data_IF_125158265148
#
_entry.id   IF_125158265148
#
_cell.length_a   1.000
_cell.length_b   1.000
_cell.length_c   1.000
_cell.angle_alpha   90.00
_cell.angle_beta   90.00
_cell.angle_gamma   90.00
#
_symmetry.space_group_name_H-M   'P 1'
#
loop_
_entity.id
_entity.type
_entity.pdbx_description
1 polymer ?
#
# COMPACT_ATOMS: atom_id res chain seq x y z
N UNK A 1 -10.20 -3.03 15.26
CA UNK A 1 -9.83 -2.07 14.02
C UNK A 1 -10.16 -3.07 12.49
N UNK A 2 -9.19 -3.98 12.39
CA UNK A 2 -9.58 -4.56 10.87
C UNK A 2 -11.04 -5.43 10.40
N UNK A 3 -11.58 -5.42 11.43
CA UNK A 3 -12.69 -6.45 11.29
C UNK A 3 -14.09 -5.80 11.09
N UNK A 4 -13.89 -4.17 11.33
CA UNK A 4 -15.30 -3.34 11.36
C UNK A 4 -15.78 -2.93 10.30
N UNK A 5 -14.62 -2.78 9.35
CA UNK A 5 -14.76 -2.22 7.80
C UNK A 5 -15.39 -3.32 6.67
N UNK A 6 -15.46 -4.11 7.02
CA UNK A 6 -16.46 -5.65 6.04
C UNK A 6 -17.40 -5.94 6.67
N UNK A 7 -17.63 -5.93 8.13
CA UNK A 7 -18.66 -6.14 8.23
C UNK A 7 -19.53 -4.39 8.33
N UNK A 8 -19.05 -3.43 8.38
CA UNK A 8 -19.98 -2.25 8.52
C UNK A 8 -20.24 -1.68 6.69
N UNK A 9 -20.02 -2.52 5.32
CA UNK A 9 -19.92 -2.43 4.36
C UNK A 9 -20.20 -3.49 3.96
N UNK A 10 -21.18 -3.30 2.45
CA UNK A 10 -21.90 -4.56 1.24
C UNK A 10 -20.92 -5.10 0.72
N UNK A 11 -19.44 -5.35 1.29
CA UNK A 11 -17.87 -6.06 0.95
C UNK A 11 -18.54 -7.86 0.84
N UNK A 12 -19.38 -8.10 1.43
CA UNK A 12 -20.13 -9.72 1.50
C UNK A 12 -20.95 -9.72 -0.35
N UNK A 13 -22.04 -9.15 0.14
CA UNK A 13 -22.40 -8.78 -0.94
C UNK A 13 -21.99 -8.63 -2.76
N UNK A 14 -21.30 -7.62 -2.71
CA UNK A 14 -20.23 -7.20 -3.77
C UNK A 14 -19.54 -8.39 -4.54
N UNK A 15 -18.58 -9.17 -3.38
CA UNK A 15 -17.79 -10.13 -3.64
C UNK A 15 -18.37 -11.73 -3.49
N UNK A 16 -19.74 -11.98 -3.33
CA UNK A 16 -20.28 -13.29 -3.28
C UNK A 16 -19.99 -13.87 -2.52
N UNK A 17 -19.52 -13.33 -0.83
CA UNK A 17 -18.75 -14.23 -0.27
C UNK A 17 -18.65 -14.04 1.26
N UNK A 18 -18.11 -15.18 2.42
CA UNK A 18 -18.95 -14.25 3.63
C UNK A 18 -17.44 -14.21 4.17
N UNK A 19 -17.22 -13.68 5.55
CA UNK A 19 -16.61 -13.00 6.18
C UNK A 19 -14.79 -13.86 6.38
N UNK A 20 -15.02 -15.30 6.20
CA UNK A 20 -13.93 -15.55 6.11
C UNK A 20 -12.65 -15.41 5.04
N UNK A 21 -12.84 -14.31 3.89
CA UNK A 21 -12.15 -13.50 3.64
C UNK A 21 -11.59 -12.39 3.99
N UNK A 22 -12.11 -11.91 5.19
CA UNK A 22 -11.73 -10.86 5.94
C UNK A 22 -10.81 -11.20 6.70
N UNK A 23 -10.54 -12.25 7.09
CA UNK A 23 -9.90 -13.13 8.03
C UNK A 23 -8.52 -12.40 8.27
N UNK A 24 -7.78 -11.79 9.08
CA UNK A 24 -6.52 -11.36 9.23
C UNK A 24 -5.24 -11.60 8.92
N UNK A 25 -5.17 -13.08 8.98
CA UNK A 25 -4.03 -13.75 8.54
C UNK A 25 -4.12 -14.09 7.15
N UNK A 26 -5.54 -14.52 6.87
CA UNK A 26 -5.54 -14.84 5.32
C UNK A 26 -5.07 -13.49 4.65
N UNK A 27 -5.47 -12.50 5.21
CA UNK A 27 -5.35 -11.06 4.33
C UNK A 27 -3.78 -11.48 4.25
N UNK A 28 -3.04 -11.49 5.60
CA UNK A 28 -1.63 -11.22 5.92
C UNK A 28 -0.86 -12.05 4.42
N UNK A 29 -1.49 -13.42 4.59
CA UNK A 29 -0.52 -14.59 3.66
C UNK A 29 -0.94 -13.73 2.40
N UNK A 30 -2.37 -13.07 2.09
CA UNK A 30 -2.62 -12.80 0.56
C UNK A 30 -1.33 -11.65 0.10
N UNK A 31 -0.99 -10.59 0.86
CA UNK A 31 0.15 -9.38 0.76
C UNK A 31 1.27 -10.37 0.04
N UNK A 32 2.06 -11.27 0.35
CA UNK A 32 3.12 -12.27 -0.29
C UNK A 32 2.81 -12.56 -1.52
N UNK A 33 1.40 -13.26 -1.82
CA UNK A 33 1.02 -13.40 -3.31
C UNK A 33 0.66 -12.34 -4.00
N UNK A 34 0.24 -11.37 -3.65
CA UNK A 34 0.17 -10.07 -4.55
C UNK A 34 1.80 -9.50 -4.89
N UNK A 35 2.27 -9.68 -4.25
CA UNK A 35 3.77 -9.21 -4.39
C UNK A 35 4.02 -9.69 -5.69
N UNK A 36 3.96 -10.81 -6.10
CA UNK A 36 4.45 -11.31 -7.29
C UNK A 36 3.24 -10.75 -7.98
N UNK A 37 2.52 -10.18 -8.08
CA UNK A 37 1.68 -9.53 -9.24
C UNK A 37 1.42 -8.06 -8.98
N UNK A 38 2.79 -7.50 -8.58
CA UNK A 38 2.77 -6.33 -8.59
C UNK A 38 2.76 -5.56 -9.35
N UNK A 39 3.39 -5.53 -10.43
CA UNK A 39 3.61 -4.79 -11.85
C UNK A 39 2.33 -5.14 -12.41
N UNK A 40 1.66 -6.25 -12.56
CA UNK A 40 0.43 -6.43 -13.26
C UNK A 40 -1.09 -5.53 -12.29
N UNK A 41 -0.85 -5.73 -11.35
CA UNK A 41 -1.90 -5.12 -10.26
C UNK A 41 -1.85 -3.48 -10.32
N UNK A 42 -0.77 -2.71 -10.56
CA UNK A 42 -0.13 -1.77 -10.35
C UNK A 42 -0.78 -1.18 -12.28
N UNK A 43 -0.80 -2.38 -13.05
CA UNK A 43 -1.08 -1.50 -15.00
C UNK A 43 -2.36 -1.53 -14.54
N UNK A 44 -3.32 -2.38 -13.72
CA UNK A 44 -4.56 -2.82 -14.31
C UNK A 44 -5.35 -1.53 -12.98
N UNK A 45 -4.80 -1.06 -12.01
CA UNK A 45 -5.55 0.02 -11.23
C UNK A 45 -5.19 1.13 -11.72
N UNK A 46 -4.00 1.36 -12.66
CA UNK A 46 -3.56 2.65 -13.17
C UNK A 46 -4.89 2.81 -14.53
N UNK A 47 -4.66 1.99 -15.03
CA UNK A 47 -5.67 1.92 -16.36
C UNK A 47 -7.22 2.14 -15.58
N UNK A 48 -7.95 1.13 -14.15
CA UNK A 48 -9.20 1.71 -13.59
C UNK A 48 -9.45 3.00 -13.59
N UNK A 49 -7.96 3.84 -13.26
CA UNK A 49 -8.44 5.02 -12.35
C UNK A 49 -8.34 6.14 -13.54
N UNK A 50 -7.34 5.78 -14.93
CA UNK A 50 -7.90 6.32 -15.64
C UNK A 50 -8.98 6.67 -16.66
N UNK A 51 -9.75 5.15 -16.52
CA UNK A 51 -10.98 5.21 -17.33
C UNK A 51 -11.86 5.22 -16.43
N UNK A 52 -11.77 5.20 -15.07
CA UNK A 52 -13.25 5.84 -14.15
C UNK A 52 -12.94 7.53 -13.89
N UNK A 53 -11.83 8.16 -14.16
CA UNK A 53 -11.81 9.65 -13.57
C UNK A 53 -10.95 10.66 -14.74
N UNK A 54 -10.49 10.06 -16.19
CA UNK A 54 -10.16 10.51 -17.11
C UNK A 54 -8.90 11.38 -16.44
N UNK A 55 -7.72 10.39 -15.65
CA UNK A 55 -6.69 11.40 -14.85
C UNK A 55 -6.05 11.48 -15.70
N UNK A 56 -5.19 12.68 -16.02
CA UNK A 56 -3.91 13.17 -16.34
C UNK A 56 -2.75 13.02 -16.09
N UNK A 57 -1.78 12.46 -16.78
CA UNK A 57 -0.24 11.98 -15.97
C UNK A 57 0.66 13.08 -16.18
N UNK A 58 0.04 14.18 -16.77
CA UNK A 58 1.09 15.14 -17.20
C UNK A 58 2.38 15.98 -16.55
N UNK A 59 1.55 16.05 -14.94
CA UNK A 59 2.10 16.60 -13.76
C UNK A 59 2.16 15.80 -12.82
N UNK A 60 2.94 15.00 -12.24
CA UNK A 60 2.97 14.18 -10.70
C UNK A 60 4.10 14.81 -9.82
N UNK A 61 2.98 15.29 -8.84
CA UNK A 61 3.67 15.78 -7.67
C UNK A 61 4.23 14.56 -6.89
N UNK A 62 5.42 14.46 -6.14
CA UNK A 62 6.09 13.29 -5.57
C UNK A 62 6.92 14.11 -4.49
N UNK A 63 6.73 13.69 -3.27
CA UNK A 63 6.57 13.55 -2.03
C UNK A 63 7.72 12.47 -1.18
N UNK A 64 8.95 12.68 -0.68
CA UNK A 64 9.19 11.77 0.41
C UNK A 64 8.76 11.61 1.62
N UNK A 65 8.58 10.80 2.26
CA UNK A 65 8.26 10.24 3.62
C UNK A 65 9.13 9.32 4.12
N UNK A 66 10.07 9.54 5.50
CA UNK A 66 10.72 8.66 6.14
C UNK A 66 9.81 7.69 6.62
N UNK A 67 10.11 6.45 7.12
CA UNK A 67 9.63 5.59 8.27
C UNK A 67 10.58 4.56 8.61
N UNK A 68 10.69 4.23 10.06
CA UNK A 68 11.61 3.83 10.39
C UNK A 68 10.33 2.61 11.30
N UNK A 69 11.28 1.44 11.35
CA UNK A 69 11.26 0.24 12.21
C UNK A 69 11.39 -0.19 13.20
N UNK A 70 10.76 -0.58 14.17
CA UNK A 70 10.88 -0.49 15.46
C UNK A 70 11.89 -2.28 15.59
N UNK A 71 11.27 -3.03 15.19
CA UNK A 71 11.96 -4.26 14.93
C UNK A 71 13.25 -4.72 13.97
N UNK A 72 13.62 -5.95 14.17
CA UNK A 72 15.45 -6.02 13.88
C UNK A 72 15.33 -6.42 12.15
N UNK A 73 13.99 -6.29 11.55
CA UNK A 73 13.48 -6.71 10.03
C UNK A 73 14.32 -7.52 9.01
N UNK A 74 15.66 -8.82 9.52
CA UNK A 74 16.51 -9.54 9.04
C UNK A 74 15.25 -9.79 7.67
N UNK A 75 14.76 -9.86 7.28
CA UNK A 75 14.02 -10.53 5.56
C UNK A 75 13.75 -9.15 5.16
N UNK A 76 13.88 -8.07 5.39
CA UNK A 76 13.72 -7.00 4.47
C UNK A 76 14.89 -6.23 4.35
N UNK A 77 15.74 -6.47 2.94
CA UNK A 77 16.78 -6.09 2.27
C UNK A 77 16.88 -4.85 2.17
N UNK A 78 15.78 -3.98 2.10
CA UNK A 78 15.09 -2.58 1.92
C UNK A 78 15.32 -1.92 3.24
N UNK A 79 14.84 -2.05 4.51
CA UNK A 79 15.42 -1.84 4.96
C UNK A 79 17.02 -1.54 5.56
N UNK A 80 17.60 -0.43 5.91
CA UNK A 80 18.44 0.22 6.54
C UNK A 80 18.61 1.54 7.19
N UNK A 81 19.71 1.55 8.43
CA UNK A 81 19.90 2.76 9.17
C UNK A 81 20.63 3.94 8.14
N UNK A 82 20.02 4.89 8.07
CA UNK A 82 20.39 6.26 7.50
C UNK A 82 19.66 7.41 7.92
N UNK A 83 19.60 8.79 7.79
CA UNK A 83 18.90 9.72 7.63
C UNK A 83 17.64 9.36 8.04
N UNK A 84 16.97 10.29 9.00
CA UNK A 84 15.93 9.65 9.29
C UNK A 84 15.63 12.00 10.16
N UNK A 85 14.39 11.97 9.60
CA UNK A 85 13.63 13.34 9.82
C UNK A 85 13.42 13.21 10.87
N UNK A 86 12.83 11.91 11.76
CA UNK A 86 12.25 11.60 13.58
C UNK A 86 13.47 11.65 14.25
N UNK A 87 14.82 11.84 13.69
CA UNK A 87 15.82 11.53 14.54
C UNK A 87 16.32 10.01 15.31
N UNK A 88 15.75 9.32 14.21
CA UNK A 88 15.94 7.80 14.63
C UNK A 88 17.06 7.42 13.80
N UNK A 89 18.07 8.02 13.88
CA UNK A 89 19.54 7.34 12.86
C UNK A 89 19.84 5.91 13.86
N UNK A 90 19.58 5.18 14.75
CA UNK A 90 19.72 3.91 15.60
C UNK A 90 18.42 3.44 14.83
N UNK A 91 17.40 3.70 13.99
CA UNK A 91 16.33 2.21 13.55
C UNK A 91 16.82 2.36 12.05
N UNK A 92 16.29 0.75 11.64
CA UNK A 92 16.14 0.62 10.32
C UNK A 92 15.14 1.55 9.69
N UNK A 93 15.03 1.81 8.16
CA UNK A 93 14.13 2.55 7.47
C UNK A 93 13.83 2.27 6.50
N UNK A 94 12.79 3.04 5.67
CA UNK A 94 12.70 2.62 4.45
C UNK A 94 12.06 3.80 3.95
N UNK A 95 12.45 4.73 2.69
CA UNK A 95 11.34 6.03 2.59
C UNK A 95 10.70 5.22 1.65
N UNK A 96 9.63 5.94 1.95
CA UNK A 96 8.29 6.10 0.77
C UNK A 96 8.12 6.83 0.19
N UNK A 97 8.28 7.09 -1.49
CA UNK A 97 7.81 7.80 -2.19
C UNK A 97 6.07 7.93 -2.30
N UNK A 98 5.43 9.00 -2.37
CA UNK A 98 4.19 8.91 -2.93
C UNK A 98 4.12 9.91 -4.19
N UNK A 99 3.41 9.84 -5.34
CA UNK A 99 3.31 10.11 -6.48
C UNK A 99 1.75 10.36 -6.60
N UNK A 100 1.52 11.44 -7.01
CA UNK A 100 0.23 11.87 -7.08
C UNK A 100 0.36 12.74 -8.37
N UNK A 101 -0.63 12.97 -9.28
CA UNK A 101 -1.52 13.96 -10.32
C UNK A 101 -1.89 15.34 -9.77
N UNK A 102 -2.22 16.17 -10.48
CA UNK A 102 -2.36 17.38 -9.79
C UNK A 102 -3.91 17.35 -8.75
N UNK A 103 -4.73 16.64 -8.76
CA UNK A 103 -6.11 16.37 -8.87
C UNK A 103 -5.95 15.58 -7.38
N UNK A 104 -4.77 14.90 -6.58
CA UNK A 104 -4.49 14.02 -5.67
C UNK A 104 -4.66 12.51 -6.07
N UNK A 105 -4.61 12.13 -6.79
CA UNK A 105 -4.99 10.52 -7.77
C UNK A 105 -3.46 9.88 -7.64
N UNK A 106 -3.41 9.07 -6.77
CA UNK A 106 -2.35 8.31 -6.83
C UNK A 106 -1.57 7.72 -8.38
#
# INVERSE_FOLDING_TARGET
MHRHWFLSSAMDELLSTDFVIADKDRLYRCLDRILEHKQDVFTYLRKKWADLFQVDFEVLLYDLTSTYFEGAMEQNPKAKCGYSRDGRPDCLQVVIGLVATTDGFP
#
